data_IF_682982772292
#
_entry.id   IF_682982772292
#
_cell.length_a   1.000
_cell.length_b   1.000
_cell.length_c   1.000
_cell.angle_alpha   90.00
_cell.angle_beta   90.00
_cell.angle_gamma   90.00
#
_symmetry.space_group_name_H-M   'P 1'
#
loop_
_entity.id
_entity.type
_entity.pdbx_description
1 polymer ?
#
# COMPACT_ATOMS: atom_id res chain seq x y z
N UNK A 1 32.54 18.51 -30.31
CA UNK A 1 30.92 18.64 -29.30
C UNK A 1 30.56 17.35 -30.26
N UNK A 2 30.54 16.54 -29.92
CA UNK A 2 29.82 14.94 -30.38
C UNK A 2 28.39 15.21 -29.81
N UNK A 3 27.73 15.36 -30.78
CA UNK A 3 25.77 15.26 -30.41
C UNK A 3 25.82 14.07 -29.76
N UNK A 4 25.54 13.22 -29.34
CA UNK A 4 25.38 11.97 -28.70
C UNK A 4 24.08 11.71 -29.27
N UNK A 5 23.76 11.11 -30.69
CA UNK A 5 22.73 10.47 -31.42
C UNK A 5 21.68 10.23 -30.43
N UNK A 6 20.33 9.95 -30.10
CA UNK A 6 19.51 9.44 -29.06
C UNK A 6 19.22 8.04 -29.66
N UNK A 7 19.79 7.07 -28.57
CA UNK A 7 19.41 6.00 -29.08
C UNK A 7 17.93 5.35 -29.32
N UNK A 8 18.09 5.23 -30.73
CA UNK A 8 17.00 4.85 -31.11
C UNK A 8 16.64 3.27 -31.98
N UNK A 9 15.77 2.95 -31.00
CA UNK A 9 15.04 1.05 -31.30
C UNK A 9 14.65 1.48 -32.48
N UNK A 10 15.16 0.57 -33.37
CA UNK A 10 13.96 0.48 -34.77
C UNK A 10 13.50 1.90 -35.86
N UNK A 11 14.41 3.56 -34.97
CA UNK A 11 14.05 3.98 -35.80
C UNK A 11 12.81 5.01 -34.66
N UNK A 12 12.71 4.51 -33.61
CA UNK A 12 11.44 5.37 -32.24
C UNK A 12 12.65 5.47 -31.48
N UNK A 13 12.77 6.76 -30.84
CA UNK A 13 13.62 7.29 -30.03
C UNK A 13 13.38 6.81 -28.42
N UNK A 14 14.34 6.21 -27.67
CA UNK A 14 14.19 6.10 -26.52
C UNK A 14 12.97 6.43 -25.69
N UNK A 15 13.16 7.66 -25.51
CA UNK A 15 12.18 8.91 -24.55
C UNK A 15 11.01 8.31 -24.68
N UNK A 16 10.68 8.12 -26.27
CA UNK A 16 9.06 7.83 -26.57
C UNK A 16 8.70 6.26 -26.16
N UNK A 17 9.76 5.41 -26.35
CA UNK A 17 9.70 4.06 -25.63
C UNK A 17 8.96 3.98 -23.87
N UNK A 18 9.95 5.28 -23.38
CA UNK A 18 10.21 5.23 -21.73
C UNK A 18 8.78 5.47 -21.33
N UNK A 19 7.99 6.42 -22.27
CA UNK A 19 6.74 7.39 -22.17
C UNK A 19 5.65 6.26 -22.47
N UNK A 20 5.96 5.46 -23.33
CA UNK A 20 4.99 4.28 -23.57
C UNK A 20 5.23 3.44 -22.83
N UNK A 21 6.43 2.72 -22.20
CA UNK A 21 6.47 1.44 -20.88
C UNK A 21 5.94 2.37 -19.69
N UNK A 22 6.15 3.55 -19.23
CA UNK A 22 5.37 4.19 -18.15
C UNK A 22 4.14 4.26 -18.52
N UNK A 23 3.43 4.22 -19.37
CA UNK A 23 1.92 4.31 -19.86
C UNK A 23 1.55 3.03 -19.68
N UNK A 24 2.29 1.52 -20.05
CA UNK A 24 1.92 -0.01 -19.82
C UNK A 24 2.01 -0.12 -18.21
N UNK A 25 2.79 0.63 -17.75
CA UNK A 25 3.22 -0.03 -16.02
C UNK A 25 1.78 0.78 -15.39
N UNK A 26 1.16 2.03 -15.85
CA UNK A 26 -0.06 2.49 -15.16
C UNK A 26 -0.96 1.66 -15.65
N UNK A 27 -1.48 1.50 -16.84
CA UNK A 27 -2.25 0.75 -17.13
C UNK A 27 -2.38 -1.14 -16.17
N UNK A 28 -1.21 -1.76 -16.55
CA UNK A 28 -0.84 -3.23 -15.70
C UNK A 28 -1.51 -2.45 -14.55
N UNK A 29 -1.43 -1.94 -13.62
CA UNK A 29 -1.88 -1.39 -12.38
C UNK A 29 -3.24 -1.23 -12.44
N UNK A 30 -3.72 -0.08 -12.77
CA UNK A 30 -5.16 -0.25 -13.46
C UNK A 30 -6.25 -1.69 -13.31
N UNK A 31 -5.42 -2.54 -14.43
CA UNK A 31 -6.45 -3.74 -14.71
C UNK A 31 -6.45 -4.74 -13.34
N UNK A 32 -5.12 -4.65 -12.59
CA UNK A 32 -4.60 -5.57 -11.55
C UNK A 32 -5.55 -5.08 -10.30
N UNK A 33 -5.84 -3.81 -10.37
CA UNK A 33 -6.81 -3.28 -8.86
C UNK A 33 -8.21 -3.71 -9.42
N UNK A 34 -9.15 -3.91 -10.69
CA UNK A 34 -10.06 -4.18 -11.28
C UNK A 34 -9.83 -5.50 -11.44
N UNK A 35 -9.20 -6.31 -11.72
CA UNK A 35 -9.21 -7.72 -11.00
C UNK A 35 -9.24 -8.18 -9.63
N UNK A 36 -8.33 -7.73 -8.88
CA UNK A 36 -8.38 -7.56 -7.64
C UNK A 36 -9.89 -7.22 -6.42
N UNK A 37 -10.58 -6.23 -7.15
CA UNK A 37 -12.25 -6.37 -6.99
C UNK A 37 -12.64 -6.68 -7.59
N UNK A 38 -13.05 -7.42 -8.71
CA UNK A 38 -13.67 -8.70 -9.10
C UNK A 38 -13.50 -9.75 -8.20
N UNK A 39 -12.35 -10.13 -7.77
CA UNK A 39 -11.74 -10.69 -7.11
C UNK A 39 -12.57 -11.23 -5.73
N UNK A 40 -12.69 -10.15 -5.13
CA UNK A 40 -12.88 -9.56 -3.77
C UNK A 40 -14.51 -9.53 -3.32
N UNK A 41 -15.40 -9.75 -4.82
CA UNK A 41 -16.66 -8.93 -5.38
C UNK A 41 -17.17 -7.54 -4.25
N UNK A 42 -16.02 -6.61 -4.55
CA UNK A 42 -15.77 -5.51 -4.14
C UNK A 42 -17.12 -4.86 -4.65
N UNK A 43 -17.75 -3.90 -3.76
CA UNK A 43 -19.33 -3.29 -4.09
C UNK A 43 -18.37 -2.47 -5.06
N UNK A 44 -19.32 -1.51 -5.62
CA UNK A 44 -19.14 -0.78 -6.92
C UNK A 44 -19.72 0.04 -6.09
N UNK A 45 -18.72 1.02 -6.60
CA UNK A 45 -18.31 2.70 -6.41
C UNK A 45 -19.72 3.67 -6.01
N UNK A 46 -20.05 3.92 -4.98
CA UNK A 46 -20.99 4.80 -5.00
C UNK A 46 -22.40 3.90 -4.59
N UNK A 47 -21.89 2.82 -4.56
CA UNK A 47 -22.95 2.20 -3.89
C UNK A 47 -23.83 2.18 -2.74
N UNK A 48 -24.62 1.71 -1.48
CA UNK A 48 -24.84 1.62 -0.80
C UNK A 48 -24.13 1.15 0.26
N UNK A 49 -23.93 -0.41 -0.06
CA UNK A 49 -22.73 -1.44 0.45
C UNK A 49 -21.22 -0.76 0.28
N UNK A 50 -20.73 -0.36 -0.61
CA UNK A 50 -19.67 0.60 -1.09
C UNK A 50 -19.59 1.93 0.50
N UNK A 51 -20.74 2.64 0.42
CA UNK A 51 -20.69 3.58 1.32
C UNK A 51 -20.34 3.51 2.45
N UNK A 52 -21.18 1.98 3.39
CA UNK A 52 -20.93 1.63 4.41
C UNK A 52 -19.76 1.06 4.81
N UNK A 53 -19.02 0.00 4.09
CA UNK A 53 -17.56 -0.53 3.53
C UNK A 53 -16.60 0.78 3.73
N UNK A 54 -16.84 1.78 2.87
CA UNK A 54 -16.19 3.14 3.10
C UNK A 54 -16.20 3.84 4.87
N UNK A 55 -17.12 3.83 4.95
CA UNK A 55 -17.09 4.46 6.75
C UNK A 55 -16.43 4.24 7.48
N UNK A 56 -16.41 2.20 7.09
CA UNK A 56 -16.02 1.40 8.24
C UNK A 56 -14.58 1.04 7.88
N UNK A 57 -13.78 2.03 6.83
CA UNK A 57 -12.44 1.90 6.57
C UNK A 57 -11.27 1.81 7.12
N UNK A 58 -11.43 2.62 8.64
CA UNK A 58 -10.38 3.23 9.58
C UNK A 58 -10.88 2.29 10.78
N UNK A 59 -11.55 0.97 10.61
CA UNK A 59 -11.76 0.03 11.43
C UNK A 59 -10.62 -1.13 11.88
N UNK A 60 -10.58 -1.81 12.81
CA UNK A 60 -9.96 -2.81 12.82
C UNK A 60 -10.09 -4.15 11.39
N UNK A 61 -11.74 -3.85 11.39
CA UNK A 61 -11.47 -4.81 9.75
C UNK A 61 -11.95 -3.98 9.08
N UNK A 62 -11.39 -2.69 8.57
CA UNK A 62 -11.38 -2.20 7.63
C UNK A 62 -9.85 -2.59 7.07
N UNK A 63 -8.97 -2.12 8.27
CA UNK A 63 -7.52 -2.21 8.16
C UNK A 63 -6.91 -3.90 7.49
N UNK A 64 -7.70 -4.89 8.09
CA UNK A 64 -7.71 -5.95 7.73
C UNK A 64 -8.39 -6.68 6.26
N UNK A 65 -9.36 -5.87 5.51
CA UNK A 65 -9.91 -6.09 4.45
C UNK A 65 -8.95 -5.37 3.62
N UNK A 66 -8.34 -4.60 3.90
CA UNK A 66 -7.34 -3.39 2.84
C UNK A 66 -5.99 -4.67 2.84
N UNK A 67 -5.81 -4.93 3.58
CA UNK A 67 -4.07 -5.70 3.94
C UNK A 67 -4.71 -7.38 3.05
N UNK A 68 -5.92 -7.72 2.81
CA UNK A 68 -6.66 -9.06 2.24
C UNK A 68 -6.45 -8.21 0.59
N UNK A 69 -6.50 -6.80 0.33
CA UNK A 69 -6.97 -6.76 -0.95
C UNK A 69 -5.71 -6.67 -1.59
N UNK A 70 -4.55 -6.06 -0.66
CA UNK A 70 -3.20 -6.31 -0.78
C UNK A 70 -2.79 -7.20 -0.98
N UNK A 71 -2.71 -8.20 -0.29
CA UNK A 71 -2.26 -10.01 -0.61
C UNK A 71 -2.69 -10.42 -1.96
N UNK A 72 -4.33 -10.25 -2.52
CA UNK A 72 -4.79 -11.02 -3.73
C UNK A 72 -3.84 -9.73 -4.86
N UNK A 73 -3.62 -9.03 -4.35
CA UNK A 73 -3.26 -7.78 -5.69
C UNK A 73 -1.80 -8.71 -6.00
N UNK A 74 -1.16 -8.65 -5.09
CA UNK A 74 0.14 -9.15 -5.20
C UNK A 74 0.28 -11.06 -5.72
N UNK A 75 -0.60 -11.44 -5.19
CA UNK A 75 -0.83 -13.11 -5.40
C UNK A 75 -1.33 -12.94 -7.02
N UNK A 76 -2.41 -12.14 -7.89
CA UNK A 76 -3.08 -11.83 -9.00
C UNK A 76 -1.15 -11.24 -9.87
N UNK A 77 -0.50 -10.64 -9.30
CA UNK A 77 0.59 -10.41 -10.43
C UNK A 77 1.31 -11.26 -10.39
N UNK A 78 1.88 -11.71 -9.27
CA UNK A 78 2.82 -12.77 -9.24
C UNK A 78 2.79 -14.37 -10.46
N UNK A 79 0.97 -14.40 -9.99
CA UNK A 79 0.97 -15.24 -10.92
C UNK A 79 0.59 -14.90 -12.81
N UNK A 80 0.67 -13.71 -12.90
CA UNK A 80 0.65 -13.07 -14.30
C UNK A 80 2.07 -12.94 -14.36
N UNK A 81 2.68 -13.06 -14.00
CA UNK A 81 4.61 -12.46 -14.17
C UNK A 81 4.66 -11.23 -14.05
N UNK A 82 4.25 -10.54 -13.44
CA UNK A 82 3.95 -9.10 -13.30
C UNK A 82 4.86 -9.01 -12.49
N UNK A 83 6.10 -8.03 -12.43
CA UNK A 83 7.18 -8.02 -11.38
C UNK A 83 6.63 -7.40 -10.33
N UNK A 84 5.81 -6.92 -9.76
CA UNK A 84 5.17 -6.10 -8.72
C UNK A 84 6.24 -7.04 -7.35
N UNK A 85 7.55 -5.69 -7.24
CA UNK A 85 7.98 -6.00 -5.87
C UNK A 85 7.81 -7.46 -5.37
N UNK A 86 8.50 -7.65 -5.18
CA UNK A 86 7.68 -9.13 -4.18
C UNK A 86 7.74 -8.93 -2.76
N UNK A 87 5.88 -9.24 -3.07
CA UNK A 87 4.88 -8.35 -1.49
C UNK A 87 5.38 -9.52 -0.11
N UNK A 88 6.60 -9.50 0.26
CA UNK A 88 6.56 -10.24 1.49
C UNK A 88 5.13 -10.33 2.05
N UNK A 89 4.71 -11.61 1.86
CA UNK A 89 3.83 -12.50 2.69
C UNK A 89 3.85 -11.43 4.04
N UNK A 90 3.10 -11.30 4.95
CA UNK A 90 2.85 -10.57 6.07
C UNK A 90 3.34 -11.89 6.96
N UNK A 91 4.72 -11.47 7.56
CA UNK A 91 5.39 -12.70 8.61
C UNK A 91 4.97 -12.82 9.33
N UNK A 92 4.10 -14.04 9.95
CA UNK A 92 3.13 -14.06 10.74
C UNK A 92 3.58 -13.66 12.41
N UNK A 93 2.60 -13.17 12.59
CA UNK A 93 2.97 -11.99 13.50
C UNK A 93 3.79 -12.47 14.84
N UNK A 94 4.93 -11.55 14.89
CA UNK A 94 6.07 -11.76 15.67
C UNK A 94 4.91 -11.73 17.31
N UNK A 95 4.96 -12.61 17.81
CA UNK A 95 4.74 -12.68 19.28
C UNK A 95 5.45 -11.89 20.14
N UNK A 96 4.50 -10.53 19.97
CA UNK A 96 5.02 -9.65 21.24
C UNK A 96 5.33 -9.90 22.39
N UNK A 97 6.82 -10.67 22.46
CA UNK A 97 7.38 -11.07 23.82
C UNK A 97 7.10 -9.93 24.50
N UNK A 98 5.85 -9.61 25.36
CA UNK A 98 5.61 -8.83 26.64
C UNK A 98 7.36 -8.56 27.46
N UNK A 99 8.10 -7.52 27.17
CA UNK A 99 8.63 -7.67 28.08
C UNK A 99 7.99 -7.07 29.33
N UNK A 100 8.34 -7.27 30.44
CA UNK A 100 7.70 -6.76 31.73
C UNK A 100 8.06 -5.24 31.69
N UNK A 101 7.34 -4.82 32.75
CA UNK A 101 7.24 -2.95 32.67
C UNK A 101 8.02 -2.60 33.56
N UNK A 102 8.99 -1.99 33.35
CA UNK A 102 10.40 -1.49 33.62
C UNK A 102 9.39 -0.24 34.45
N UNK A 103 9.64 -0.41 35.99
CA UNK A 103 9.37 0.54 37.12
C UNK A 103 9.96 1.76 36.58
N UNK A 104 9.24 3.02 36.32
CA UNK A 104 9.64 4.57 36.41
C UNK A 104 9.19 5.06 37.79
N UNK A 105 10.48 5.23 38.40
CA UNK A 105 10.29 5.98 39.60
C UNK A 105 9.23 7.45 39.31
N UNK A 106 8.41 7.44 40.42
CA UNK A 106 7.31 8.56 40.68
C UNK A 106 7.60 9.75 41.02
N UNK A 107 8.27 10.94 39.84
CA UNK A 107 8.22 12.17 40.38
C UNK A 107 6.99 12.62 41.39
N UNK A 108 6.97 13.01 42.40
CA UNK A 108 6.40 13.40 43.05
C UNK A 108 6.59 14.84 42.97
N UNK A 109 5.40 15.24 42.52
CA UNK A 109 4.47 16.66 42.05
C UNK A 109 4.65 17.83 42.94
N UNK A 110 5.28 18.37 42.99
CA UNK A 110 4.96 19.29 44.52
C UNK A 110 4.34 20.19 44.20
N UNK A 111 3.35 20.66 45.44
CA UNK A 111 1.98 20.82 45.38
C UNK A 111 2.03 22.76 45.39
N UNK A 112 3.42 23.05 45.57
CA UNK A 112 4.16 24.61 45.49
C UNK A 112 3.39 24.93 43.84
N UNK A 113 3.28 24.23 42.42
CA UNK A 113 3.50 24.41 41.78
C UNK A 113 2.18 24.76 41.52
N UNK A 114 0.91 25.08 41.56
CA UNK A 114 -0.34 25.37 41.19
C UNK A 114 -0.66 26.63 42.08
N UNK A 115 -0.20 27.10 42.53
CA UNK A 115 -0.28 28.50 42.92
C UNK A 115 0.47 30.03 42.03
N UNK A 116 0.61 30.04 40.46
CA UNK A 116 0.89 31.17 39.45
C UNK A 116 -0.19 30.88 38.56
N UNK A 117 -0.87 31.52 38.11
CA UNK A 117 -1.72 32.05 36.98
C UNK A 117 -3.32 31.43 37.01
#
# INVERSE_FOLDING_TARGET
MSETEPAAVAGIPETVLDDLAQTLAEKIDVLLDRLTDRALAAPQAGSPAWKTQWRGRDSIDGHLEHSRRLYVRAVLANRAGIGLAEATAPAPAAVVRRTAPRTRPRATVNADQLAMF
#
